data_IF_651131191065
#
_entry.id   IF_651131191065
#
_cell.length_a   1.000
_cell.length_b   1.000
_cell.length_c   1.000
_cell.angle_alpha   90.00
_cell.angle_beta   90.00
_cell.angle_gamma   90.00
#
_symmetry.space_group_name_H-M   'P 1'
#
loop_
_entity.id
_entity.type
_entity.pdbx_description
1 polymer ?
#
# COMPACT_ATOMS: atom_id res chain seq x y z
N UNK A 1 2.11 -30.23 -17.83
CA UNK A 1 0.95 -29.86 -16.46
C UNK A 1 1.22 -31.14 -15.32
N UNK A 2 1.64 -32.43 -15.53
CA UNK A 2 1.88 -33.04 -14.46
C UNK A 2 2.99 -33.05 -14.05
N UNK A 3 3.63 -32.39 -14.27
CA UNK A 3 4.71 -32.15 -13.35
C UNK A 3 5.06 -30.62 -12.67
N UNK A 4 4.08 -29.99 -12.85
CA UNK A 4 4.09 -28.77 -12.27
C UNK A 4 3.05 -28.97 -11.19
N UNK A 5 1.72 -29.72 -11.43
CA UNK A 5 0.92 -30.23 -10.56
C UNK A 5 1.81 -30.99 -9.55
N UNK A 6 3.06 -31.78 -9.56
CA UNK A 6 3.56 -32.39 -8.89
C UNK A 6 4.25 -31.71 -7.96
N UNK A 7 5.25 -30.45 -8.25
CA UNK A 7 5.72 -29.64 -7.88
C UNK A 7 5.09 -29.04 -6.62
N UNK A 8 3.64 -28.74 -7.44
CA UNK A 8 2.83 -27.63 -6.40
C UNK A 8 2.50 -28.51 -5.31
N UNK A 9 2.49 -29.98 -5.52
CA UNK A 9 1.38 -30.75 -4.31
C UNK A 9 2.96 -30.81 -3.54
N UNK A 10 3.94 -30.75 -3.79
CA UNK A 10 5.71 -31.05 -3.07
C UNK A 10 5.34 -29.47 -2.23
N UNK A 11 5.01 -28.64 -2.53
CA UNK A 11 5.09 -27.38 -2.12
C UNK A 11 4.42 -27.58 -0.52
N UNK A 12 2.95 -27.68 -1.27
CA UNK A 12 2.05 -27.08 -0.19
C UNK A 12 1.92 -28.63 0.88
N UNK A 13 2.44 -29.19 0.50
CA UNK A 13 2.72 -30.71 1.68
C UNK A 13 3.80 -30.42 2.59
N UNK A 14 4.84 -29.51 2.29
CA UNK A 14 6.11 -28.98 3.60
C UNK A 14 4.96 -27.98 4.79
N UNK A 15 4.90 -28.62 6.18
CA UNK A 15 4.40 -28.30 7.07
C UNK A 15 4.79 -27.37 7.46
N UNK A 16 5.62 -26.39 6.96
CA UNK A 16 6.09 -24.92 7.21
C UNK A 16 5.39 -24.12 6.27
N UNK A 17 5.30 -24.74 5.11
CA UNK A 17 4.66 -23.36 4.15
C UNK A 17 2.96 -23.86 4.46
N UNK A 18 2.19 -24.52 5.12
CA UNK A 18 0.61 -24.12 5.76
C UNK A 18 0.80 -23.50 6.98
N UNK A 19 1.99 -23.90 7.83
CA UNK A 19 2.14 -22.43 9.35
C UNK A 19 2.58 -20.96 8.48
N UNK A 20 3.06 -20.77 7.53
CA UNK A 20 3.47 -19.63 7.29
C UNK A 20 2.00 -19.03 6.23
N UNK A 21 1.25 -20.23 6.02
CA UNK A 21 0.01 -19.32 4.81
C UNK A 21 -1.09 -19.29 6.07
N UNK A 22 -1.32 -20.50 7.38
CA UNK A 22 -2.00 -19.65 8.30
C UNK A 22 -1.74 -18.25 9.03
N UNK A 23 -0.17 -18.44 9.07
CA UNK A 23 0.04 -17.20 10.37
C UNK A 23 -0.14 -15.97 9.53
N UNK A 24 0.05 -16.05 8.13
CA UNK A 24 -0.02 -14.72 7.44
C UNK A 24 -1.10 -14.27 7.43
N UNK A 25 -2.50 -14.96 7.15
CA UNK A 25 -3.76 -15.05 7.16
C UNK A 25 -4.01 -14.45 8.49
N UNK A 26 -3.91 -15.11 9.12
CA UNK A 26 -4.09 -14.63 10.86
C UNK A 26 -3.72 -13.10 10.99
N UNK A 27 -2.35 -13.31 10.94
CA UNK A 27 -1.81 -11.61 10.85
C UNK A 27 -2.95 -10.55 10.05
N UNK A 28 -3.06 -10.79 8.73
CA UNK A 28 -3.24 -9.77 7.66
C UNK A 28 -4.51 -9.96 8.73
N UNK A 29 -5.62 -10.56 8.58
CA UNK A 29 -7.38 -10.85 8.68
C UNK A 29 -7.36 -10.53 9.94
N UNK A 30 -6.93 -11.04 11.21
CA UNK A 30 -7.11 -10.47 12.68
C UNK A 30 -7.13 -8.96 12.86
N UNK A 31 -5.51 -8.67 12.15
CA UNK A 31 -4.63 -7.94 13.04
C UNK A 31 -4.82 -6.17 12.09
N UNK A 32 -4.53 -7.04 10.62
CA UNK A 32 -4.76 -5.85 9.63
C UNK A 32 -6.29 -5.76 9.14
N UNK A 33 -7.40 -6.38 9.34
CA UNK A 33 -8.90 -6.02 9.35
C UNK A 33 -9.43 -6.16 10.34
N UNK A 34 -10.06 -7.22 11.15
CA UNK A 34 -11.20 -7.51 12.28
C UNK A 34 -10.38 -6.20 13.36
N UNK A 35 -9.26 -6.54 14.12
CA UNK A 35 -9.30 -5.58 15.18
C UNK A 35 -8.95 -3.85 14.35
N UNK A 36 -8.20 -4.04 13.42
CA UNK A 36 -8.14 -2.39 13.12
C UNK A 36 -9.65 -1.82 12.83
N UNK A 37 -10.53 -2.42 12.51
CA UNK A 37 -11.49 -1.95 11.91
C UNK A 37 -12.80 -1.87 13.57
N UNK A 38 -12.66 -2.51 14.28
CA UNK A 38 -13.72 -2.67 15.53
C UNK A 38 -13.16 -2.36 16.39
N UNK A 39 -11.32 -2.10 16.54
CA UNK A 39 -10.51 -1.60 18.27
C UNK A 39 -9.43 -0.33 17.73
N UNK A 40 -8.28 -0.92 17.19
CA UNK A 40 -7.34 -0.21 16.93
C UNK A 40 -7.49 1.14 16.35
N UNK A 41 -8.25 1.40 15.35
CA UNK A 41 -8.28 2.15 14.53
C UNK A 41 -9.81 2.89 14.65
N UNK A 42 -10.87 2.35 14.82
CA UNK A 42 -12.66 3.38 14.72
C UNK A 42 -13.64 2.72 16.02
N UNK A 43 -12.03 2.09 16.86
CA UNK A 43 -13.02 1.77 18.19
C UNK A 43 -13.43 3.12 18.99
N UNK A 44 -14.44 3.88 19.63
CA UNK A 44 -14.41 4.41 20.60
C UNK A 44 -13.99 4.89 21.30
N UNK A 45 -13.54 6.00 22.23
CA UNK A 45 -12.06 5.75 23.08
C UNK A 45 -12.89 6.42 24.46
N UNK A 46 -12.87 5.32 25.77
CA UNK A 46 -13.05 5.69 26.92
C UNK A 46 -12.39 6.67 27.62
N UNK A 47 -10.89 6.61 27.23
CA UNK A 47 -9.00 7.14 27.49
C UNK A 47 -8.16 7.09 26.49
N UNK A 48 -8.55 8.45 26.16
CA UNK A 48 -6.82 9.09 25.42
C UNK A 48 -6.22 9.04 25.53
N UNK A 49 -5.84 8.16 26.94
CA UNK A 49 -4.14 7.84 27.05
C UNK A 49 -3.76 6.47 26.50
N UNK A 50 -4.70 5.81 25.74
CA UNK A 50 -3.91 4.31 25.23
C UNK A 50 -5.14 4.15 23.94
N UNK A 51 -4.44 3.40 22.99
CA UNK A 51 -4.81 2.54 21.66
C UNK A 51 -5.83 1.49 22.21
N UNK A 52 -5.38 1.13 22.94
CA UNK A 52 -6.11 -0.14 24.08
C UNK A 52 -7.23 0.21 24.85
N UNK A 53 -7.40 1.61 24.89
CA UNK A 53 -8.40 1.76 25.71
C UNK A 53 -9.68 1.92 25.36
N UNK A 54 -9.81 2.32 23.76
CA UNK A 54 -10.66 1.89 23.02
C UNK A 54 -11.60 1.06 23.28
N UNK A 55 -13.08 0.82 22.98
CA UNK A 55 -13.95 0.16 22.97
C UNK A 55 -13.59 -1.06 21.94
N UNK A 56 -14.67 -2.07 21.63
CA UNK A 56 -14.60 -3.20 20.57
C UNK A 56 -15.63 -2.77 19.78
N UNK A 57 -15.86 -1.51 19.06
CA UNK A 57 -17.44 -1.06 18.70
C UNK A 57 -17.27 -0.51 17.09
N UNK A 58 -15.90 -0.37 16.98
CA UNK A 58 -15.90 0.43 15.21
C UNK A 58 -16.70 0.09 14.46
N UNK A 59 -17.56 -0.78 13.92
CA UNK A 59 -18.53 -0.99 13.02
C UNK A 59 -19.68 -0.11 13.24
N UNK A 60 -19.99 0.05 14.57
CA UNK A 60 -20.81 1.14 14.64
C UNK A 60 -20.92 2.49 14.50
N UNK A 61 -19.23 2.79 14.81
CA UNK A 61 -18.75 3.82 14.76
C UNK A 61 -18.72 4.64 13.20
N UNK A 62 -18.28 3.59 12.68
CA UNK A 62 -17.82 3.54 11.51
C UNK A 62 -19.49 3.90 10.50
N UNK A 63 -20.41 3.27 10.78
CA UNK A 63 -22.01 3.48 10.28
C UNK A 63 -22.32 5.18 10.62
N UNK A 64 -21.98 5.32 11.75
CA UNK A 64 -22.52 6.76 12.57
C UNK A 64 -22.00 8.01 12.13
N UNK A 65 -20.03 7.64 11.48
CA UNK A 65 -19.43 8.15 10.81
C UNK A 65 -19.87 8.68 9.48
N UNK A 66 -20.15 7.82 8.60
CA UNK A 66 -20.68 7.53 7.26
C UNK A 66 -22.04 8.25 6.92
N UNK A 67 -22.55 8.08 8.04
CA UNK A 67 -24.20 8.92 8.46
C UNK A 67 -23.99 9.76 8.56
N UNK A 68 -23.21 10.77 9.28
CA UNK A 68 -22.79 12.10 9.70
C UNK A 68 -21.83 13.04 8.49
N UNK A 69 -20.96 12.22 7.45
CA UNK A 69 -20.76 12.56 6.28
C UNK A 69 -21.68 12.88 5.25
N UNK A 70 -22.58 12.11 5.33
CA UNK A 70 -23.47 12.20 4.71
C UNK A 70 -24.45 13.02 4.36
N UNK A 71 -24.67 13.96 5.47
CA UNK A 71 -25.37 15.24 6.19
C UNK A 71 -24.81 16.31 5.37
N UNK A 72 -23.57 16.46 4.92
CA UNK A 72 -23.04 18.03 4.40
C UNK A 72 -22.95 18.12 2.91
N UNK A 73 -23.91 16.72 2.15
CA UNK A 73 -24.40 16.76 1.04
C UNK A 73 -22.64 16.49 0.21
N UNK A 74 -23.40 16.28 -1.67
CA UNK A 74 -21.94 15.50 -2.04
C UNK A 74 -21.06 16.10 -2.58
N UNK A 75 -21.10 17.55 -2.84
CA UNK A 75 -20.13 18.49 -3.54
C UNK A 75 -19.10 19.22 -2.23
N UNK A 76 -18.15 19.10 -2.13
CA UNK A 76 -17.23 19.80 -1.44
C UNK A 76 -17.12 21.02 -1.58
N UNK A 77 -17.62 22.16 -0.82
CA UNK A 77 -17.70 23.84 -1.72
C UNK A 77 -16.66 24.36 -0.70
N UNK A 78 -16.94 25.60 -0.67
CA UNK A 78 -16.76 26.60 0.42
C UNK A 78 -17.50 26.81 1.51
N UNK A 79 -18.74 26.70 1.03
CA UNK A 79 -20.07 26.57 1.91
C UNK A 79 -20.02 24.83 2.89
N UNK A 80 -19.86 24.06 2.26
CA UNK A 80 -19.68 22.86 2.49
C UNK A 80 -18.71 22.52 3.96
N UNK A 81 -17.42 22.69 3.56
CA UNK A 81 -16.33 23.23 4.60
C UNK A 81 -16.75 23.59 5.84
N UNK A 82 -17.28 24.90 5.37
CA UNK A 82 -17.59 26.11 6.59
C UNK A 82 -18.33 25.66 7.38
N UNK A 83 -19.25 24.47 6.64
CA UNK A 83 -20.89 23.81 7.60
C UNK A 83 -19.71 23.05 8.55
N UNK A 84 -19.33 21.93 7.87
CA UNK A 84 -18.29 21.02 8.61
C UNK A 84 -17.22 21.70 9.40
N UNK A 85 -17.15 22.76 9.49
CA UNK A 85 -16.49 23.33 10.47
C UNK A 85 -17.18 23.78 11.57
N UNK A 86 -18.16 24.46 11.69
CA UNK A 86 -19.28 25.57 12.23
C UNK A 86 -19.83 23.98 13.16
N UNK A 87 -20.35 23.41 12.98
CA UNK A 87 -20.62 21.54 13.06
C UNK A 87 -19.80 21.50 14.26
N UNK A 88 -18.37 21.04 13.81
CA UNK A 88 -17.69 20.62 15.11
C UNK A 88 -17.53 21.23 15.87
N UNK A 89 -17.37 22.82 15.55
CA UNK A 89 -17.44 23.78 16.93
C UNK A 89 -18.42 23.83 17.66
N UNK A 90 -19.37 23.70 17.26
CA UNK A 90 -20.82 23.41 17.73
C UNK A 90 -20.60 21.84 18.81
N UNK A 91 -20.27 21.26 18.23
CA UNK A 91 -20.46 20.04 19.13
C UNK A 91 -19.43 19.99 19.78
N UNK A 92 -18.02 20.31 19.91
CA UNK A 92 -17.19 21.36 20.60
C UNK A 92 -17.61 21.89 21.88
N UNK A 93 -18.40 23.02 21.61
CA UNK A 93 -18.53 23.66 22.21
C UNK A 93 -19.59 23.08 23.71
N UNK A 94 -20.33 22.34 22.49
CA UNK A 94 -21.94 21.79 23.88
C UNK A 94 -21.04 20.33 24.46
N UNK A 95 -19.85 20.25 24.84
CA UNK A 95 -18.88 19.16 25.13
C UNK A 95 -19.51 17.76 25.08
N UNK A 96 -20.05 17.47 23.61
CA UNK A 96 -19.97 16.61 22.18
C UNK A 96 -18.39 15.41 22.23
N UNK A 97 -17.86 15.02 23.25
CA UNK A 97 -16.62 14.61 22.63
C UNK A 97 -16.97 13.00 22.31
N UNK A 98 -18.19 11.94 22.44
CA UNK A 98 -18.40 10.95 21.64
C UNK A 98 -19.12 11.14 20.08
N UNK A 99 -19.53 12.42 19.83
CA UNK A 99 -19.77 12.71 18.84
C UNK A 99 -18.44 13.78 17.75
N UNK A 100 -17.64 14.06 18.86
CA UNK A 100 -16.43 14.82 17.90
C UNK A 100 -15.64 13.36 17.11
N UNK A 101 -15.70 12.09 17.74
CA UNK A 101 -15.15 11.15 17.37
C UNK A 101 -15.64 10.63 15.65
N UNK A 102 -16.86 10.23 15.55
CA UNK A 102 -17.41 10.26 14.25
C UNK A 102 -17.06 11.51 13.07
N UNK A 103 -16.45 12.38 13.41
CA UNK A 103 -16.13 13.32 12.64
C UNK A 103 -15.28 13.19 11.78
N UNK A 104 -14.83 13.22 10.52
CA UNK A 104 -13.78 13.67 9.74
C UNK A 104 -12.51 14.07 10.49
N UNK A 105 -12.52 14.93 11.56
CA UNK A 105 -12.07 16.21 12.40
C UNK A 105 -10.11 16.04 11.70
N UNK A 106 -9.47 14.81 11.78
CA UNK A 106 -8.45 14.98 11.67
C UNK A 106 -8.15 15.29 9.93
N UNK A 107 -8.73 14.89 9.31
CA UNK A 107 -8.41 15.18 7.61
C UNK A 107 -8.68 16.55 7.32
N UNK A 108 -10.48 17.23 8.24
CA UNK A 108 -10.55 18.35 7.98
C UNK A 108 -9.82 18.84 8.47
N UNK A 109 -8.63 18.91 9.53
CA UNK A 109 -7.79 19.64 10.38
C UNK A 109 -6.56 20.05 8.95
N UNK A 110 -6.45 18.68 8.55
CA UNK A 110 -5.11 18.75 7.87
C UNK A 110 -5.32 19.53 6.92
N UNK A 111 -6.96 19.52 6.30
CA UNK A 111 -7.31 20.37 5.22
C UNK A 111 -6.68 21.72 5.00
N UNK A 112 -7.30 22.47 6.84
CA UNK A 112 -7.01 23.63 6.79
C UNK A 112 -5.96 24.02 7.33
N UNK A 113 -4.88 23.52 8.11
CA UNK A 113 -3.97 23.64 8.26
C UNK A 113 -2.62 23.28 6.56
N UNK A 114 -3.24 23.23 5.26
CA UNK A 114 -2.60 22.83 4.12
C UNK A 114 -3.48 24.48 2.98
N UNK A 115 -4.55 24.58 3.69
CA UNK A 115 -4.82 25.24 2.48
C UNK A 115 -4.88 27.04 3.17
N UNK A 116 -5.02 26.77 4.16
CA UNK A 116 -5.30 28.21 5.21
C UNK A 116 -4.12 28.44 5.99
N UNK A 117 -3.20 28.71 5.89
CA UNK A 117 -1.48 28.41 6.78
C UNK A 117 -2.02 29.63 7.70
N UNK A 118 -2.31 31.04 6.94
CA UNK A 118 -2.41 32.24 7.45
C UNK A 118 -3.23 32.52 8.67
N UNK A 119 -4.32 31.81 8.49
CA UNK A 119 -5.37 31.29 10.02
C UNK A 119 -5.13 30.57 11.19
N UNK A 120 -3.87 30.13 10.76
CA UNK A 120 -3.00 29.41 11.66
C UNK A 120 -2.41 30.10 12.99
N UNK A 121 -3.02 29.85 14.43
CA UNK A 121 -2.66 30.67 15.62
C UNK A 121 -1.09 30.10 16.49
N UNK A 122 0.01 29.86 16.20
CA UNK A 122 0.88 28.82 17.27
C UNK A 122 1.16 29.00 18.69
N UNK A 123 0.15 30.00 18.92
CA UNK A 123 -0.01 29.86 20.33
C UNK A 123 -1.46 29.28 20.83
N UNK A 124 -1.99 28.83 20.51
CA UNK A 124 -3.46 27.65 20.81
C UNK A 124 -2.86 26.64 20.73
N UNK A 125 -3.12 25.81 21.64
CA UNK A 125 -2.81 24.37 21.70
C UNK A 125 -3.91 23.82 21.33
N UNK A 126 -5.25 24.02 21.16
CA UNK A 126 -6.22 23.37 20.08
C UNK A 126 -5.80 23.35 18.78
N UNK A 127 -6.33 22.14 18.22
CA UNK A 127 -6.27 22.11 16.53
C UNK A 127 -6.87 23.20 15.65
N UNK A 128 -7.08 23.83 14.50
CA UNK A 128 -6.89 24.76 13.76
C UNK A 128 -8.74 24.77 13.65
N UNK A 129 -9.39 23.40 13.24
CA UNK A 129 -10.52 23.70 13.27
C UNK A 129 -11.58 23.73 14.64
N UNK A 130 -11.31 23.79 15.63
CA UNK A 130 -11.71 24.20 16.97
C UNK A 130 -11.80 25.85 17.09
N UNK A 131 -11.02 26.40 15.82
CA UNK A 131 -11.34 28.07 16.56
C UNK A 131 -10.86 28.92 15.31
N UNK A 132 -10.94 27.92 14.26
CA UNK A 132 -10.89 29.58 13.07
C UNK A 132 -11.89 29.94 12.73
N UNK A 133 -12.55 30.58 12.10
CA UNK A 133 -13.48 31.57 11.89
C UNK A 133 -14.22 31.10 10.47
N UNK A 134 -14.86 29.83 10.47
CA UNK A 134 -15.74 29.27 9.00
C UNK A 134 -15.86 30.41 8.01
N UNK A 135 -16.32 31.94 8.22
CA UNK A 135 -16.53 32.92 7.54
C UNK A 135 -15.17 33.12 6.23
N UNK A 136 -14.16 32.76 6.78
CA UNK A 136 -12.82 33.22 5.84
C UNK A 136 -12.62 31.83 4.96
N UNK A 137 -12.78 30.52 5.60
CA UNK A 137 -12.66 29.61 4.86
C UNK A 137 -13.40 29.15 2.99
N UNK A 138 -12.59 30.34 2.69
CA UNK A 138 -13.28 30.47 1.14
C UNK A 138 -11.84 30.58 -0.13
N UNK A 139 -12.77 30.19 -1.25
CA UNK A 139 -11.53 30.12 -2.49
C UNK A 139 -10.81 28.77 -2.19
N UNK A 140 -11.69 27.26 -1.98
CA UNK A 140 -11.04 26.08 -1.38
C UNK A 140 -10.32 25.74 -2.98
N UNK A 141 -10.65 25.63 -4.08
CA UNK A 141 -9.92 25.39 -5.40
C UNK A 141 -9.21 26.08 -5.78
N UNK A 142 -8.95 27.47 -5.56
CA UNK A 142 -7.95 28.53 -6.17
C UNK A 142 -7.14 28.14 -4.92
N UNK A 143 -6.74 28.56 -3.66
CA UNK A 143 -6.19 28.19 -3.12
C UNK A 143 -5.29 26.77 -3.10
N UNK A 144 -6.05 25.71 -3.07
CA UNK A 144 -5.74 24.39 -3.59
C UNK A 144 -4.54 24.21 -4.67
N UNK A 145 -4.99 25.01 -5.95
CA UNK A 145 -4.02 25.06 -7.40
C UNK A 145 -2.96 26.16 -6.85
N UNK A 146 -3.30 26.69 -6.01
CA UNK A 146 -1.74 27.93 -5.70
C UNK A 146 -0.74 27.07 -4.33
N UNK A 147 -1.20 26.35 -3.94
CA UNK A 147 -0.36 25.57 -2.95
C UNK A 147 0.21 24.46 -3.69
N UNK A 148 -0.72 23.40 -4.43
CA UNK A 148 0.01 22.77 -5.43
C UNK A 148 1.10 23.23 -6.27
N UNK A 149 0.69 24.25 -7.11
CA UNK A 149 1.85 25.33 -7.60
C UNK A 149 3.16 25.62 -6.94
N UNK A 150 3.10 25.70 -5.47
CA UNK A 150 3.87 26.37 -4.67
C UNK A 150 4.66 25.11 -4.48
N UNK A 151 3.72 23.73 -4.01
CA UNK A 151 4.88 22.36 -3.50
C UNK A 151 5.36 21.98 -5.12
N UNK A 152 4.84 21.99 -6.06
CA UNK A 152 5.85 21.63 -6.78
C UNK A 152 7.36 22.30 -7.11
N UNK A 153 7.24 23.84 -7.44
CA UNK A 153 8.12 24.74 -7.10
C UNK A 153 9.69 24.07 -5.90
N UNK A 154 8.87 24.50 -4.53
CA UNK A 154 9.65 23.75 -3.71
C UNK A 154 10.16 22.66 -3.77
N UNK A 155 9.63 21.73 -4.37
CA UNK A 155 9.84 20.23 -4.42
C UNK A 155 11.33 20.10 -5.56
N UNK A 156 11.67 21.21 -6.03
CA UNK A 156 12.35 21.10 -7.23
C UNK A 156 11.52 20.49 -8.60
N UNK A 157 10.46 20.30 -8.99
CA UNK A 157 9.96 19.85 -9.94
C UNK A 157 9.71 21.02 -11.23
N UNK A 158 10.53 21.83 -11.46
CA UNK A 158 10.37 22.95 -12.73
C UNK A 158 10.71 22.38 -14.22
N UNK A 159 10.17 23.36 -15.01
CA UNK A 159 9.72 23.66 -16.40
C UNK A 159 9.42 22.08 -16.37
N UNK A 160 9.30 21.41 -17.49
CA UNK A 160 8.68 20.28 -18.22
C UNK A 160 8.23 18.97 -17.50
N UNK A 161 8.83 19.10 -16.47
CA UNK A 161 8.23 17.72 -14.94
C UNK A 161 7.09 18.40 -14.94
N UNK A 162 7.13 20.28 -14.24
CA UNK A 162 5.91 21.27 -13.78
C UNK A 162 4.71 20.90 -14.50
N UNK A 163 5.23 21.02 -16.03
CA UNK A 163 3.69 20.82 -16.86
C UNK A 163 3.28 19.98 -16.93
N UNK A 164 4.04 18.66 -17.01
CA UNK A 164 3.34 17.33 -16.90
C UNK A 164 2.57 16.79 -15.58
N UNK A 165 3.07 17.34 -14.27
CA UNK A 165 2.29 17.01 -13.54
C UNK A 165 0.80 17.98 -13.39
N UNK A 166 0.73 19.32 -13.97
CA UNK A 166 -0.36 20.14 -14.66
C UNK A 166 -1.24 19.62 -15.57
N UNK A 167 -0.49 18.97 -16.56
CA UNK A 167 -1.22 18.09 -17.49
C UNK A 167 -2.17 16.51 -16.94
N UNK A 168 -1.16 16.41 -16.24
CA UNK A 168 -2.25 14.95 -15.37
C UNK A 168 -3.55 15.77 -14.04
N UNK A 169 -2.89 16.89 -13.66
CA UNK A 169 -3.91 17.21 -12.51
C UNK A 169 -5.42 18.05 -13.41
N UNK A 170 -5.14 18.66 -14.56
CA UNK A 170 -6.01 18.75 -15.51
C UNK A 170 -7.52 17.82 -15.53
N UNK A 171 -6.96 16.69 -15.57
CA UNK A 171 -7.87 15.62 -15.58
C UNK A 171 -8.43 15.36 -14.07
N UNK A 172 -8.37 15.93 -13.34
CA UNK A 172 -9.01 15.43 -11.72
C UNK A 172 -10.21 16.50 -12.04
N UNK A 173 -11.72 15.41 -11.95
CA UNK A 173 -12.55 15.99 -11.68
C UNK A 173 -13.06 16.55 -10.49
N UNK A 174 -13.39 17.63 -10.64
CA UNK A 174 -14.07 18.83 -10.13
C UNK A 174 -15.33 19.62 -9.64
N UNK A 175 -16.20 19.91 -8.83
CA UNK A 175 -15.26 20.25 -7.53
C UNK A 175 -15.81 18.31 -6.98
N UNK A 176 -14.95 18.10 -6.31
CA UNK A 176 -14.94 17.03 -5.29
C UNK A 176 -16.22 16.81 -4.70
N UNK A 177 -16.39 15.11 -4.97
CA UNK A 177 -17.56 14.55 -4.11
C UNK A 177 -16.67 14.34 -2.70
N UNK A 178 -17.43 14.28 -1.23
CA UNK A 178 -17.51 14.49 -0.27
C UNK A 178 -18.38 13.32 0.58
N UNK A 179 -18.02 12.38 0.98
CA UNK A 179 -18.71 11.34 1.63
C UNK A 179 -17.54 10.91 2.97
N UNK A 180 -17.50 10.35 3.73
CA UNK A 180 -16.92 9.97 4.82
C UNK A 180 -15.53 9.02 4.28
N UNK A 181 -14.32 9.53 5.24
CA UNK A 181 -12.67 9.55 4.00
C UNK A 181 -12.01 8.57 5.26
N UNK A 182 -12.21 8.99 6.25
CA UNK A 182 -11.00 8.41 7.44
C UNK A 182 -10.75 6.87 7.09
N UNK A 183 -11.62 5.81 6.70
CA UNK A 183 -11.61 5.11 6.56
C UNK A 183 -11.09 4.23 5.04
N UNK A 184 -10.71 5.13 3.89
CA UNK A 184 -10.30 5.28 2.64
C UNK A 184 -9.42 5.74 2.81
N UNK A 185 -8.62 6.89 4.04
CA UNK A 185 -7.73 7.28 3.95
C UNK A 185 -6.90 5.78 4.98
N UNK A 186 -7.07 5.19 5.70
CA UNK A 186 -6.51 4.00 6.82
C UNK A 186 -6.67 2.70 5.50
N UNK A 187 -7.52 2.64 4.57
CA UNK A 187 -7.07 1.29 3.86
C UNK A 187 -5.80 1.63 2.85
N UNK A 188 -5.82 2.41 1.74
CA UNK A 188 -4.76 2.71 1.32
C UNK A 188 -3.39 3.75 1.41
N UNK A 189 -3.54 4.24 3.00
CA UNK A 189 -2.60 5.10 3.58
C UNK A 189 -1.35 3.82 4.11
N UNK A 190 -2.34 2.54 4.91
CA UNK A 190 -1.59 1.45 5.88
C UNK A 190 -2.11 0.53 5.35
N UNK A 191 -3.39 0.15 5.48
CA UNK A 191 -3.42 -1.76 5.22
C UNK A 191 -3.19 -1.93 4.35
N UNK A 192 -3.21 -1.35 2.91
CA UNK A 192 -3.04 -1.94 1.44
C UNK A 192 -1.53 -1.84 1.26
N UNK A 193 -1.05 -0.93 1.79
CA UNK A 193 0.29 -0.59 2.11
C UNK A 193 1.16 -1.58 2.21
N UNK A 194 0.90 -1.82 4.09
CA UNK A 194 1.40 -3.09 4.43
C UNK A 194 1.78 -4.36 4.14
N UNK A 195 0.87 -4.50 2.90
CA UNK A 195 0.44 -6.01 2.83
C UNK A 195 2.17 -6.68 1.74
N UNK A 196 2.18 -5.43 0.94
CA UNK A 196 4.02 -5.90 0.43
C UNK A 196 4.86 -6.22 0.97
N UNK A 197 4.92 -5.97 2.45
CA UNK A 197 6.21 -6.26 3.41
C UNK A 197 5.76 -7.38 4.15
N UNK A 198 4.25 -7.76 4.23
CA UNK A 198 4.39 -9.06 4.89
C UNK A 198 4.42 -9.84 4.05
N UNK A 199 3.81 -10.27 2.64
CA UNK A 199 4.63 -10.49 1.46
C UNK A 199 5.76 -10.83 1.38
N UNK A 200 6.49 -9.90 1.41
CA UNK A 200 7.91 -10.19 1.51
C UNK A 200 8.79 -11.14 2.56
N UNK A 201 8.31 -10.69 3.52
CA UNK A 201 8.55 -12.12 4.88
C UNK A 201 7.95 -13.45 4.32
N UNK A 202 6.55 -13.65 4.08
CA UNK A 202 6.64 -15.23 4.35
C UNK A 202 6.47 -15.46 2.49
N UNK A 203 7.02 -14.58 1.59
CA UNK A 203 7.42 -15.71 0.35
C UNK A 203 8.74 -16.17 0.25
N UNK A 204 9.52 -15.22 1.11
CA UNK A 204 11.37 -15.02 1.10
C UNK A 204 10.98 -16.68 2.41
N UNK A 205 10.44 -16.95 3.25
CA UNK A 205 10.25 -17.73 3.89
C UNK A 205 9.94 -19.55 3.34
N UNK A 206 8.96 -19.14 2.57
CA UNK A 206 8.50 -20.24 1.35
C UNK A 206 9.39 -20.84 0.47
N UNK A 207 9.58 -19.77 -0.16
CA UNK A 207 10.42 -19.64 -1.74
C UNK A 207 11.58 -19.81 -1.39
N UNK A 208 12.25 -19.53 -0.27
CA UNK A 208 13.64 -19.93 -0.21
C UNK A 208 14.11 -21.68 0.09
N UNK A 209 13.15 -22.29 0.02
CA UNK A 209 13.33 -23.85 0.44
C UNK A 209 13.30 -24.35 -1.18
N UNK A 210 12.60 -23.92 -2.02
CA UNK A 210 12.18 -24.41 -3.46
C UNK A 210 13.47 -25.29 -4.26
N UNK A 211 14.39 -23.96 -4.26
CA UNK A 211 15.27 -24.95 -5.18
C UNK A 211 16.84 -25.25 -3.97
N UNK A 212 16.88 -24.28 -2.98
CA UNK A 212 18.01 -24.83 -2.14
C UNK A 212 17.38 -26.10 -1.31
N UNK A 213 16.30 -26.33 -1.07
CA UNK A 213 15.52 -27.52 -0.20
C UNK A 213 16.34 -28.92 -1.04
N UNK A 214 16.37 -29.22 -2.05
CA UNK A 214 16.72 -30.13 -2.91
C UNK A 214 18.59 -30.34 -2.60
N UNK A 215 19.34 -29.58 -2.04
CA UNK A 215 20.54 -29.36 -2.04
C UNK A 215 20.49 -30.06 -0.42
N UNK A 216 19.73 -29.05 0.50
CA UNK A 216 19.53 -29.74 1.75
C UNK A 216 19.45 -31.15 2.30
N UNK A 217 18.21 -31.60 1.38
CA UNK A 217 17.95 -32.88 1.25
C UNK A 217 18.59 -33.97 0.51
N UNK A 218 20.03 -33.19 -0.43
CA UNK A 218 20.90 -34.43 -0.99
C UNK A 218 19.85 -34.97 -2.02
N UNK A 219 18.79 -34.58 -2.80
CA UNK A 219 18.02 -34.86 -3.59
C UNK A 219 18.30 -34.81 -5.22
N UNK A 220 19.76 -33.92 -5.05
CA UNK A 220 19.87 -33.52 -6.69
C UNK A 220 20.37 -34.89 -7.34
N UNK A 221 21.03 -35.05 -6.75
CA UNK A 221 21.89 -36.80 -7.77
C UNK A 221 20.31 -37.40 -8.01
N UNK A 222 19.18 -37.56 -7.74
CA UNK A 222 17.82 -38.02 -8.54
C UNK A 222 16.94 -37.02 -9.72
N UNK A 223 17.50 -35.58 -9.09
CA UNK A 223 16.92 -35.36 -10.27
C UNK A 223 17.43 -35.42 -11.60
N UNK A 224 18.49 -35.73 -11.75
CA UNK A 224 19.17 -35.48 -12.78
C UNK A 224 19.41 -37.21 -13.38
N UNK A 225 18.89 -38.37 -12.70
CA UNK A 225 18.35 -39.49 -13.35
C UNK A 225 16.54 -39.63 -13.95
N UNK A 226 16.45 -38.30 -13.25
CA UNK A 226 14.33 -38.42 -13.72
C UNK A 226 14.52 -38.23 -15.39
N UNK A 227 13.28 -38.95 -16.14
CA UNK A 227 12.86 -38.97 -17.49
C UNK A 227 13.03 -36.92 -17.77
N UNK A 228 12.14 -36.16 -16.66
CA UNK A 228 12.17 -34.80 -17.23
C UNK A 228 13.36 -34.04 -17.17
N UNK A 229 14.31 -34.41 -16.90
CA UNK A 229 15.31 -33.49 -16.58
C UNK A 229 15.74 -32.61 -15.98
N UNK A 230 16.32 -31.74 -15.80
CA UNK A 230 16.81 -30.37 -14.39
C UNK A 230 16.04 -29.36 -15.14
N UNK A 231 16.27 -29.13 -16.42
CA UNK A 231 15.75 -27.87 -17.33
C UNK A 231 14.04 -27.64 -17.16
N UNK A 232 13.50 -29.22 -17.10
CA UNK A 232 11.96 -29.18 -16.98
C UNK A 232 11.34 -28.90 -15.63
N UNK A 233 12.06 -29.53 -14.67
CA UNK A 233 11.80 -29.74 -12.85
C UNK A 233 11.99 -28.26 -12.85
N UNK A 234 13.17 -27.23 -13.23
CA UNK A 234 13.53 -26.06 -12.67
C UNK A 234 12.23 -25.13 -13.22
N UNK A 235 11.46 -25.40 -14.97
CA UNK A 235 10.44 -24.47 -15.14
C UNK A 235 9.65 -24.70 -14.59
N UNK A 236 9.02 -25.88 -14.13
CA UNK A 236 7.85 -26.33 -13.12
C UNK A 236 8.20 -25.64 -11.69
N UNK A 237 9.56 -25.93 -11.29
CA UNK A 237 9.68 -25.34 -10.09
C UNK A 237 9.22 -23.47 -10.03
N UNK A 238 10.14 -22.97 -11.11
CA UNK A 238 9.45 -21.60 -11.07
C UNK A 238 7.70 -21.12 -11.71
N UNK A 239 7.14 -22.07 -11.98
CA UNK A 239 5.52 -22.33 -12.34
C UNK A 239 4.57 -22.30 -11.23
N UNK A 240 5.33 -23.23 -10.16
CA UNK A 240 4.63 -23.23 -8.55
C UNK A 240 5.35 -22.16 -7.86
N UNK A 241 6.45 -22.20 -7.86
CA UNK A 241 6.34 -20.37 -7.00
C UNK A 241 5.65 -19.45 -7.41
N UNK A 242 5.46 -19.04 -8.89
CA UNK A 242 4.42 -18.01 -9.30
C UNK A 242 3.18 -18.07 -8.88
N UNK A 243 2.88 -19.29 -9.00
CA UNK A 243 1.30 -19.77 -8.86
C UNK A 243 1.11 -19.73 -7.16
N UNK A 244 2.23 -19.92 -6.70
CA UNK A 244 1.87 -19.94 -5.11
C UNK A 244 1.75 -18.66 -4.45
N UNK A 245 2.26 -17.47 -5.02
CA UNK A 245 2.80 -16.00 -5.16
C UNK A 245 1.25 -15.30 -4.98
N UNK A 246 0.25 -16.28 -6.23
CA UNK A 246 -0.53 -15.20 -6.74
C UNK A 246 -1.77 -16.06 -5.84
N UNK A 247 -1.86 -17.43 -5.59
CA UNK A 247 -2.43 -17.85 -4.55
C UNK A 247 -2.46 -17.01 -3.17
N UNK A 248 -1.21 -16.75 -2.49
CA UNK A 248 -1.26 -16.21 -1.36
C UNK A 248 -1.86 -14.82 -1.35
N UNK A 249 -1.39 -14.17 -2.92
CA UNK A 249 -2.15 -12.74 -2.60
C UNK A 249 -3.31 -12.54 -2.94
N UNK A 250 -4.00 -13.81 -3.70
CA UNK A 250 -5.43 -14.01 -3.96
C UNK A 250 -5.97 -14.30 -2.27
N UNK A 251 -5.90 -14.98 -1.50
CA UNK A 251 -6.44 -15.51 -0.75
C UNK A 251 -5.97 -13.95 0.77
N UNK A 252 -4.70 -13.29 0.31
CA UNK A 252 -5.06 -12.09 1.46
C UNK A 252 -5.64 -10.83 0.80
N UNK A 253 -5.84 -10.93 -0.66
CA UNK A 253 -6.86 -9.42 -1.00
C UNK A 253 -8.04 -9.56 -1.34
N UNK A 254 -8.65 -10.75 -1.17
CA UNK A 254 -10.11 -10.78 -1.25
C UNK A 254 -11.06 -11.41 0.05
N UNK A 255 -9.76 -12.07 1.34
CA UNK A 255 -9.98 -11.65 2.65
C UNK A 255 -10.40 -10.23 2.97
N UNK A 256 -9.36 -9.15 2.64
CA UNK A 256 -9.20 -7.89 2.77
C UNK A 256 -10.40 -7.06 2.66
N UNK A 257 -10.81 -7.56 1.27
CA UNK A 257 -11.85 -6.23 0.54
C UNK A 257 -13.27 -7.45 1.17
N UNK A 258 -13.45 -8.66 1.35
CA UNK A 258 -14.88 -9.00 2.47
C UNK A 258 -14.78 -8.38 3.70
N UNK A 259 -13.25 -8.09 4.17
CA UNK A 259 -13.39 -7.43 5.41
C UNK A 259 -13.37 -5.69 5.05
N UNK A 260 -13.15 -5.18 4.06
CA UNK A 260 -13.61 -3.78 4.00
C UNK A 260 -15.37 -3.44 3.70
N UNK A 261 -15.66 -4.43 2.92
CA UNK A 261 -17.18 -4.39 2.28
C UNK A 261 -18.32 -4.90 3.76
N UNK A 262 -17.45 -5.82 4.45
CA UNK A 262 -18.62 -5.92 5.76
C UNK A 262 -18.46 -4.87 6.56
N UNK A 263 -17.40 -4.19 7.03
CA UNK A 263 -17.55 -3.14 7.67
C UNK A 263 -17.91 -1.27 6.79
N UNK A 264 -16.98 -0.93 6.24
CA UNK A 264 -16.96 0.09 5.20
C UNK A 264 -18.47 0.26 4.38
N UNK A 265 -18.33 -1.00 3.91
CA UNK A 265 -19.49 -1.12 2.49
C UNK A 265 -18.92 -0.74 1.54
N UNK A 266 -19.69 -0.05 0.41
CA UNK A 266 -19.38 1.06 -1.07
C UNK A 266 -19.32 2.51 -0.61
N UNK A 267 -19.65 2.85 0.36
CA UNK A 267 -19.53 4.35 0.86
C UNK A 267 -18.34 5.14 0.46
N UNK A 268 -18.62 6.06 -0.61
CA UNK A 268 -17.36 6.54 -0.66
C UNK A 268 -15.85 5.77 -1.91
N UNK A 269 -16.83 5.44 -2.43
CA UNK A 269 -15.54 4.39 -3.69
C UNK A 269 -15.66 5.50 -4.77
N UNK A 270 -16.06 6.20 -5.38
CA UNK A 270 -16.37 7.30 -6.48
C UNK A 270 -15.22 8.59 -6.02
N UNK A 271 -15.25 8.99 -4.59
CA UNK A 271 -14.81 10.00 -3.85
C UNK A 271 -13.28 10.30 -4.50
N UNK A 272 -12.49 11.32 -4.58
CA UNK A 272 -11.42 11.57 -5.34
C UNK A 272 -10.19 11.81 -4.21
N UNK A 273 -9.21 10.58 -4.61
CA UNK A 273 -8.04 10.65 -3.71
C UNK A 273 -7.90 11.66 -3.09
N UNK A 274 -7.85 13.36 -3.42
CA UNK A 274 -7.89 14.49 -3.27
C UNK A 274 -8.46 14.65 -1.81
N UNK A 275 -8.94 13.34 -1.08
CA UNK A 275 -10.04 14.13 -0.01
C UNK A 275 -8.98 13.39 1.11
N UNK A 276 -8.03 12.28 0.88
CA UNK A 276 -7.47 11.91 1.44
C UNK A 276 -6.07 13.19 1.60
N UNK A 277 -5.55 13.21 0.67
CA UNK A 277 -4.29 14.24 0.77
C UNK A 277 -4.60 15.44 -0.80
N UNK A 278 -4.90 16.62 -0.52
CA UNK A 278 -5.48 17.57 -1.29
C UNK A 278 -4.57 17.83 -2.58
N UNK A 279 -3.57 18.14 -2.34
CA UNK A 279 -2.16 18.63 -3.51
C UNK A 279 -1.62 17.10 -4.29
N UNK A 280 -2.40 16.09 -4.26
CA UNK A 280 -2.80 14.91 -4.94
C UNK A 280 -2.64 14.95 -6.57
N UNK A 281 -2.53 14.95 -7.59
CA UNK A 281 -2.11 14.85 -8.71
C UNK A 281 -2.72 14.23 -9.49
N UNK A 282 -3.26 12.88 -8.83
CA UNK A 282 -3.66 12.11 -9.44
C UNK A 282 -5.19 11.58 -9.65
N UNK A 283 -5.14 11.52 -11.29
CA UNK A 283 -6.78 11.98 -11.57
C UNK A 283 -8.00 10.48 -11.48
N UNK A 284 -7.78 9.89 -9.79
CA UNK A 284 -8.11 8.67 -10.04
C UNK A 284 -9.01 9.05 -8.37
N UNK A 285 -10.10 8.06 -8.29
CA UNK A 285 -11.28 7.92 -7.73
C UNK A 285 -10.68 6.67 -6.25
N UNK A 286 -11.18 6.79 -5.28
CA UNK A 286 -10.66 5.43 -4.09
C UNK A 286 -10.76 4.38 -4.49
N UNK A 287 -11.78 3.66 -5.42
CA UNK A 287 -11.90 2.24 -5.83
C UNK A 287 -10.35 2.22 -6.36
N UNK A 288 -10.45 3.01 -7.50
CA UNK A 288 -9.10 3.12 -9.08
C UNK A 288 -7.92 2.97 -7.91
N UNK A 289 -7.56 3.75 -6.64
CA UNK A 289 -6.55 3.67 -6.03
C UNK A 289 -6.55 2.49 -5.82
N UNK A 290 -7.25 2.04 -4.73
CA UNK A 290 -7.11 0.62 -4.39
C UNK A 290 -7.06 -0.48 -5.49
N UNK A 291 -7.54 -0.29 -6.58
CA UNK A 291 -7.24 -1.81 -7.56
C UNK A 291 -5.61 -0.86 -7.98
N UNK A 292 -5.39 -0.41 -7.86
CA UNK A 292 -3.87 0.08 -8.75
C UNK A 292 -2.90 -0.14 -7.14
N UNK A 293 -3.51 -0.33 -5.86
CA UNK A 293 -2.36 -0.67 -4.65
C UNK A 293 -2.86 -2.26 -4.67
N UNK A 294 -3.63 -2.86 -5.25
CA UNK A 294 -3.24 -4.22 -4.93
C UNK A 294 -2.45 -4.91 -6.14
N UNK A 295 -2.74 -3.35 -7.44
CA UNK A 295 -1.81 -4.01 -8.57
C UNK A 295 -0.25 -4.38 -8.23
N UNK A 296 -0.11 -3.33 -7.56
CA UNK A 296 1.12 -3.11 -6.97
C UNK A 296 2.09 -4.14 -5.97
N UNK A 297 0.61 -4.54 -5.15
CA UNK A 297 1.12 -5.46 -4.22
C UNK A 297 1.79 -7.14 -4.93
N UNK A 298 0.46 -6.78 -5.82
CA UNK A 298 0.31 -8.37 -6.45
C UNK A 298 1.97 -8.50 -7.96
N UNK A 299 2.15 -7.66 -8.45
CA UNK A 299 3.11 -7.29 -9.39
C UNK A 299 4.62 -6.92 -9.01
N UNK A 300 4.75 -6.13 -7.56
CA UNK A 300 5.26 -6.08 -7.17
C UNK A 300 5.92 -7.99 -6.45
N UNK A 301 4.98 -8.48 -5.77
CA UNK A 301 5.50 -9.77 -5.35
C UNK A 301 5.49 -11.10 -6.23
N UNK A 302 5.24 -11.08 -7.60
CA UNK A 302 5.81 -11.64 -9.05
C UNK A 302 7.32 -11.19 -9.08
N UNK A 303 7.51 -10.00 -8.76
CA UNK A 303 8.79 -9.62 -9.18
C UNK A 303 9.58 -10.30 -7.97
N UNK A 304 9.67 -10.21 -6.85
CA UNK A 304 10.24 -10.62 -5.86
C UNK A 304 10.22 -12.41 -5.53
N UNK A 305 9.25 -12.65 -5.75
CA UNK A 305 9.21 -13.75 -6.12
C UNK A 305 10.60 -14.81 -7.16
N UNK A 306 10.29 -14.09 -8.15
CA UNK A 306 11.25 -13.91 -9.12
C UNK A 306 12.59 -14.27 -8.84
N UNK A 307 13.25 -13.31 -7.52
CA UNK A 307 14.40 -12.75 -6.91
C UNK A 307 14.70 -13.61 -5.91
N UNK A 308 13.71 -14.50 -5.15
CA UNK A 308 13.44 -15.28 -3.94
C UNK A 308 13.87 -16.67 -4.41
N UNK A 309 13.92 -16.87 -6.15
CA UNK A 309 14.07 -18.46 -6.51
C UNK A 309 15.16 -18.19 -7.36
N UNK A 310 15.43 -17.20 -7.59
CA UNK A 310 16.96 -16.87 -8.09
C UNK A 310 17.78 -17.26 -7.49
N UNK A 311 17.74 -16.19 -5.91
CA UNK A 311 19.04 -16.57 -4.85
C UNK A 311 18.26 -18.21 -4.56
N UNK A 312 17.30 -18.71 -4.21
CA UNK A 312 17.53 -19.96 -3.68
C UNK A 312 18.16 -21.08 -4.76
N UNK A 313 18.40 -20.93 -5.82
CA UNK A 313 18.83 -21.51 -7.08
C UNK A 313 20.38 -21.31 -6.80
N UNK A 314 20.77 -20.65 -6.76
CA UNK A 314 22.29 -19.82 -6.67
C UNK A 314 22.79 -20.45 -5.13
N UNK A 315 22.16 -20.52 -3.98
CA UNK A 315 22.71 -20.68 -2.72
C UNK A 315 22.18 -22.22 -2.42
N UNK A 316 23.29 -22.99 -1.64
CA UNK A 316 22.85 -24.45 -1.05
C UNK A 316 22.08 -24.46 -0.02
N UNK A 317 22.07 -23.06 0.81
CA UNK A 317 21.63 -23.05 2.59
C UNK A 317 20.22 -22.64 2.10
N UNK A 318 18.93 -23.00 2.86
CA UNK A 318 17.77 -22.62 2.62
C UNK A 318 17.44 -20.99 3.73
N UNK A 319 18.18 -21.03 4.64
CA UNK A 319 18.61 -20.00 5.79
C UNK A 319 19.29 -18.88 5.21
N UNK A 320 20.65 -19.04 4.97
CA UNK A 320 21.28 -18.49 4.15
C UNK A 320 20.14 -17.73 2.58
N UNK A 321 19.09 -18.45 2.02
CA UNK A 321 18.57 -17.51 1.17
C UNK A 321 17.46 -16.80 1.53
N UNK A 322 16.87 -17.16 2.58
CA UNK A 322 15.99 -16.47 3.02
C UNK A 322 16.59 -14.84 3.84
N UNK A 323 17.96 -14.84 4.58
CA UNK A 323 18.59 -13.82 4.83
C UNK A 323 18.51 -13.02 3.58
N UNK A 324 19.13 -13.74 2.90
CA UNK A 324 19.59 -12.81 1.48
C UNK A 324 18.27 -12.05 0.48
N UNK A 325 16.97 -12.74 0.97
CA UNK A 325 16.29 -12.93 0.43
C UNK A 325 15.51 -11.50 1.15
N UNK A 326 15.42 -11.23 2.31
CA UNK A 326 14.60 -9.96 3.15
C UNK A 326 15.64 -9.08 3.11
N UNK A 327 17.01 -9.68 3.32
CA UNK A 327 18.10 -8.11 3.14
C UNK A 327 17.45 -7.19 1.68
N UNK A 328 16.92 -8.06 0.62
CA UNK A 328 16.91 -7.12 -0.50
C UNK A 328 15.45 -6.29 -0.55
N UNK A 329 14.60 -6.43 0.27
CA UNK A 329 13.59 -5.21 0.66
C UNK A 329 13.73 -4.45 1.75
N UNK A 330 14.65 -5.25 3.24
CA UNK A 330 14.69 -4.64 4.46
C UNK A 330 15.89 -3.99 4.41
N UNK A 331 16.79 -4.04 3.19
CA UNK A 331 17.94 -3.56 3.41
C UNK A 331 18.01 -1.85 3.01
N UNK A 332 17.16 -2.13 1.57
CA UNK A 332 16.89 -0.74 0.99
C UNK A 332 16.01 0.38 2.13
N UNK A 333 14.83 -0.30 2.77
CA UNK A 333 13.63 0.39 3.56
C UNK A 333 14.69 1.35 4.50
N UNK A 334 15.96 0.34 5.54
CA UNK A 334 16.60 1.15 6.37
C UNK A 334 17.69 2.13 6.10
N UNK A 335 18.06 2.17 4.74
CA UNK A 335 18.85 3.06 4.23
C UNK A 335 18.63 3.97 3.40
N UNK A 336 17.46 4.02 2.72
CA UNK A 336 16.68 5.03 1.97
C UNK A 336 16.86 6.78 2.39
N UNK A 337 16.40 6.78 3.56
CA UNK A 337 16.12 8.10 3.98
C UNK A 337 17.31 8.54 4.60
N UNK A 338 18.45 8.23 4.13
CA UNK A 338 19.72 8.51 4.39
C UNK A 338 21.15 8.93 2.88
N UNK A 339 19.97 8.56 2.12
CA UNK A 339 20.47 8.58 0.72
C UNK A 339 19.94 10.00 -0.31
N UNK A 340 20.87 10.48 -1.18
CA UNK A 340 19.81 11.54 -1.91
C UNK A 340 18.84 10.82 -2.56
N UNK A 341 18.10 11.71 -2.42
CA UNK A 341 16.01 11.78 -3.27
C UNK A 341 16.47 11.14 -5.01
N UNK A 342 17.58 10.75 -5.55
CA UNK A 342 17.50 10.23 -6.64
C UNK A 342 17.85 8.73 -6.51
N UNK A 343 18.18 8.47 -5.48
CA UNK A 343 19.09 7.43 -5.35
C UNK A 343 17.50 6.32 -3.80
N UNK A 344 16.83 7.01 -3.39
CA UNK A 344 15.60 6.87 -2.94
C UNK A 344 14.73 6.04 -3.81
N UNK A 345 14.71 7.23 -4.94
CA UNK A 345 13.72 6.59 -6.35
C UNK A 345 14.24 5.62 -6.84
N UNK A 346 15.32 5.50 -6.71
CA UNK A 346 15.90 4.46 -7.55
C UNK A 346 15.46 2.97 -6.78
N UNK A 347 15.72 2.83 -5.22
CA UNK A 347 15.18 1.90 -4.83
C UNK A 347 13.89 1.83 -4.71
N UNK A 348 13.05 2.14 -4.46
CA UNK A 348 11.87 2.46 -5.09
C UNK A 348 11.11 1.02 -5.83
N UNK A 349 11.99 0.88 -6.81
CA UNK A 349 11.73 0.14 -7.90
C UNK A 349 12.29 -1.44 -7.91
N UNK A 350 12.99 -1.28 -6.33
CA UNK A 350 12.84 -2.76 -6.42
C UNK A 350 11.58 -3.46 -6.01
N UNK A 351 11.57 -4.80 -6.11
CA UNK A 351 10.21 -5.47 -5.70
C UNK A 351 9.30 -5.34 -4.27
N UNK A 352 8.70 -4.78 -4.25
CA UNK A 352 8.15 -4.54 -2.89
C UNK A 352 9.05 -3.50 -1.63
N UNK A 353 9.34 -2.63 -1.96
CA UNK A 353 10.30 -1.47 -1.52
C UNK A 353 9.46 -0.34 -1.66
N UNK A 354 9.26 -0.11 -2.89
CA UNK A 354 8.65 1.14 -2.81
C UNK A 354 7.62 1.40 -2.53
N UNK A 355 6.48 2.41 -1.88
CA UNK A 355 5.17 2.26 -1.39
C UNK A 355 4.15 2.61 -2.63
N UNK A 356 2.51 1.41 -2.29
CA UNK A 356 1.49 2.16 -3.30
C UNK A 356 0.87 3.37 -2.98
N UNK A 357 1.14 3.94 -1.77
CA UNK A 357 0.98 5.49 -1.79
C UNK A 357 2.08 6.24 -2.52
N UNK A 358 2.39 6.13 -3.35
CA UNK A 358 3.08 7.09 -4.56
C UNK A 358 2.15 7.64 -4.88
N UNK A 359 1.29 6.90 -5.37
CA UNK A 359 0.15 7.86 -6.49
C UNK A 359 -0.88 9.08 -5.46
N UNK A 360 -0.51 9.33 -3.89
CA UNK A 360 -0.30 10.37 -3.16
C UNK A 360 0.89 11.85 -3.47
N UNK A 361 2.04 10.93 -4.09
CA UNK A 361 2.83 11.85 -4.61
C UNK A 361 3.34 12.40 -5.51
N UNK A 362 4.00 13.35 -6.01
CA UNK A 362 4.50 13.88 -7.25
C UNK A 362 5.57 13.37 -8.40
N UNK A 363 6.27 12.45 -7.59
CA UNK A 363 7.15 11.91 -8.35
C UNK A 363 7.15 11.59 -9.58
N UNK A 364 8.12 11.62 -10.25
CA UNK A 364 8.15 11.36 -12.15
C UNK A 364 9.69 11.04 -12.14
N UNK A 365 10.28 10.33 -12.92
CA UNK A 365 11.14 9.83 -13.82
C UNK A 365 11.46 9.89 -15.48
N UNK A 366 13.03 10.23 -15.43
CA UNK A 366 13.19 10.82 -16.74
C UNK A 366 14.01 9.61 -17.42
N UNK A 367 13.31 9.10 -18.54
CA UNK A 367 13.64 7.50 -19.30
C UNK A 367 14.15 7.87 -20.57
N UNK A 368 15.04 8.16 -21.13
CA UNK A 368 15.40 7.95 -22.40
C UNK A 368 14.44 9.79 -23.01
N UNK A 369 15.18 10.62 -21.91
CA UNK A 369 14.37 12.00 -22.52
C UNK A 369 13.06 11.90 -22.30
N UNK A 370 11.72 10.80 -22.06
CA UNK A 370 10.59 11.16 -21.78
C UNK A 370 10.28 10.59 -20.09
N UNK A 371 8.92 11.74 -19.92
CA UNK A 371 8.77 11.83 -18.00
C UNK A 371 8.40 11.01 -18.23
N UNK A 372 8.15 9.93 -17.12
CA UNK A 372 7.17 9.36 -16.82
C UNK A 372 6.93 8.88 -15.41
N UNK A 373 5.36 9.22 -14.81
CA UNK A 373 4.69 9.16 -14.18
C UNK A 373 5.33 7.75 -12.72
N UNK A 374 5.79 7.86 -11.82
CA UNK A 374 6.15 6.70 -10.66
C UNK A 374 5.47 6.02 -10.99
N UNK A 375 4.02 6.13 -10.51
CA UNK A 375 3.65 4.60 -10.32
C UNK A 375 3.43 3.69 -11.68
N UNK A 376 3.18 3.83 -12.77
CA UNK A 376 3.63 3.14 -13.97
C UNK A 376 5.26 2.49 -13.60
N UNK A 377 6.17 2.23 -13.40
CA UNK A 377 7.64 2.39 -13.33
C UNK A 377 7.16 1.42 -11.62
N UNK A 378 6.86 1.79 -10.69
CA UNK A 378 6.45 1.42 -9.30
C UNK A 378 5.45 -0.10 -9.86
N UNK A 379 4.64 -0.56 -10.74
CA UNK A 379 4.16 -1.74 -11.45
C UNK A 379 5.12 -2.52 -12.39
N UNK A 380 5.74 -1.80 -13.39
CA UNK A 380 6.39 -2.28 -14.26
C UNK A 380 7.45 -2.81 -14.08
N UNK A 381 8.45 -2.14 -13.76
CA UNK A 381 10.08 -2.36 -13.31
C UNK A 381 10.03 -3.88 -12.61
N UNK A 382 9.40 -4.11 -11.41
CA UNK A 382 9.82 -5.38 -10.46
C UNK A 382 9.38 -6.45 -11.15
N UNK A 383 7.81 -6.27 -12.18
CA UNK A 383 7.77 -7.28 -13.10
C UNK A 383 8.93 -7.76 -13.95
N UNK A 384 9.54 -6.77 -14.25
CA UNK A 384 10.89 -7.30 -15.60
C UNK A 384 11.52 -7.67 -14.73
N UNK A 385 12.14 -6.86 -13.66
CA UNK A 385 13.15 -7.94 -12.59
C UNK A 385 13.04 -9.43 -12.51
N UNK A 386 11.53 -9.49 -12.10
CA UNK A 386 11.20 -10.79 -11.63
C UNK A 386 11.48 -11.77 -13.14
N UNK A 387 11.08 -11.43 -13.92
CA UNK A 387 11.27 -12.17 -15.55
C UNK A 387 12.63 -12.38 -15.99
N UNK A 388 13.41 -11.58 -15.50
CA UNK A 388 15.14 -11.47 -15.88
C UNK A 388 15.40 -12.32 -14.66
N UNK A 389 14.96 -12.04 -13.49
CA UNK A 389 15.64 -13.29 -12.30
C UNK A 389 15.71 -15.03 -13.28
N UNK A 390 14.35 -15.30 -13.30
CA UNK A 390 13.82 -16.98 -14.13
C UNK A 390 14.86 -17.29 -14.83
N UNK A 391 15.38 -16.93 -16.12
CA UNK A 391 16.51 -17.90 -16.70
C UNK A 391 17.68 -17.67 -16.07
N UNK A 392 18.27 -16.82 -15.36
CA UNK A 392 19.15 -17.34 -14.08
C UNK A 392 18.94 -18.02 -13.49
N UNK A 393 17.69 -18.14 -12.28
CA UNK A 393 17.97 -19.11 -11.66
C UNK A 393 17.32 -20.60 -12.40
N UNK A 394 17.15 -21.02 -13.27
CA UNK A 394 17.56 -22.00 -14.49
C UNK A 394 18.73 -22.48 -14.45
N UNK A 395 20.03 -21.53 -15.05
CA UNK A 395 21.31 -21.57 -15.33
C UNK A 395 21.96 -21.88 -14.11
N UNK A 396 21.45 -21.18 -12.97
CA UNK A 396 22.11 -21.24 -11.72
C UNK A 396 22.43 -22.88 -11.30
N UNK A 397 20.84 -22.90 -11.23
CA UNK A 397 20.64 -24.17 -10.83
C UNK A 397 21.47 -25.87 -11.80
N UNK A 398 21.55 -25.45 -13.27
CA UNK A 398 22.01 -26.01 -14.17
C UNK A 398 23.51 -26.59 -13.55
N UNK A 399 24.17 -25.47 -13.59
CA UNK A 399 25.96 -25.20 -13.74
C UNK A 399 26.13 -26.28 -12.20
N UNK A 400 25.31 -25.84 -11.18
CA UNK A 400 25.66 -26.29 -9.70
C UNK A 400 25.07 -28.27 -10.11
N UNK A 401 24.46 -28.45 -10.56
CA UNK A 401 24.25 -29.97 -10.79
C UNK A 401 25.01 -30.80 -11.67
N UNK A 402 26.08 -30.42 -12.22
CA UNK A 402 27.25 -30.51 -13.54
C UNK A 402 28.53 -30.75 -12.30
N UNK A 403 28.55 -29.61 -11.34
CA UNK A 403 29.69 -30.02 -10.67
C UNK A 403 29.57 -30.84 -9.14
#
# INVERSE_FOLDING_TARGET
MELFWLEHKKLWRKKIVKICVFLCFVYYVIFGSILLFQWFGFGSSDDYTSAFGNNFDGYTVIKDSQGYALSFGGELTDETLQQIVSDYQQMEADGMEEELEKTDWQIVNSWLGTLYPELRDTSNYKTMISYVDPDKLTGFYERRQQVLDEFLDVSGQVGAEKEFLHQIERKVEKPFHYEWVEGWSTLLGSTVADLGVVMALFLGIVLSSLFAGEWHDNTSALVLTTRNGWGKIALAKILTGLAFTVELFALLAVSSVISQLFFMGTAGWDMPIQNIKLIAVAPMNMLQAEIYEYAFVLLGAIGFAGIVMFISAAVKNNVLTLLLSLAVVYGPMMIAEYLPYGMQKALDLIPLVGSSTDIFRTNTFRIFGKLIWSPYLLITIPVLIGILCMPFAIKSWSRRMKA
#
